data_IF_738403396110
#
_entry.id   IF_738403396110
#
_cell.length_a   1.000
_cell.length_b   1.000
_cell.length_c   1.000
_cell.angle_alpha   90.00
_cell.angle_beta   90.00
_cell.angle_gamma   90.00
#
_symmetry.space_group_name_H-M   'P 1'
#
loop_
_entity.id
_entity.type
_entity.pdbx_description
1 polymer ?
#
# COMPACT_ATOMS: atom_id res chain seq x y z
N UNK A 1 -35.70 -6.16 5.61
CA UNK A 1 -35.10 -5.14 7.11
C UNK A 1 -33.22 -6.81 7.50
N UNK A 2 -32.66 -6.61 6.79
CA UNK A 2 -31.47 -7.82 7.67
C UNK A 2 -29.69 -7.18 6.53
N UNK A 3 -29.60 -6.42 7.46
CA UNK A 3 -27.85 -6.50 6.49
C UNK A 3 -27.06 -5.53 7.17
N UNK A 4 -27.36 -4.70 8.69
CA UNK A 4 -26.30 -3.91 9.04
C UNK A 4 -25.11 -4.62 9.74
N UNK A 5 -25.28 -5.71 9.79
CA UNK A 5 -24.10 -6.32 10.04
C UNK A 5 -22.97 -7.27 9.72
N UNK A 6 -23.58 -7.21 8.64
CA UNK A 6 -23.05 -8.07 7.47
C UNK A 6 -21.61 -6.66 6.96
N UNK A 7 -21.45 -5.81 6.45
CA UNK A 7 -20.42 -4.64 6.44
C UNK A 7 -19.89 -4.16 7.43
N UNK A 8 -20.04 -4.64 8.86
CA UNK A 8 -19.87 -4.17 9.81
C UNK A 8 -18.64 -5.22 9.83
N UNK A 9 -18.95 -6.40 9.88
CA UNK A 9 -17.97 -7.59 10.00
C UNK A 9 -17.15 -7.86 8.82
N UNK A 10 -17.23 -7.33 7.70
CA UNK A 10 -16.18 -7.20 6.52
C UNK A 10 -14.99 -6.29 7.07
N UNK A 11 -15.29 -5.13 7.68
CA UNK A 11 -14.63 -4.01 8.58
C UNK A 11 -13.72 -4.49 9.14
N UNK A 12 -14.30 -5.35 10.08
CA UNK A 12 -13.51 -5.85 11.29
C UNK A 12 -12.71 -6.73 11.00
N UNK A 13 -13.05 -7.76 9.46
CA UNK A 13 -12.49 -9.00 9.60
C UNK A 13 -11.04 -8.37 8.58
N UNK A 14 -11.30 -7.16 8.01
CA UNK A 14 -10.23 -6.38 7.02
C UNK A 14 -9.08 -5.75 8.24
N UNK A 15 -9.58 -4.97 9.24
CA UNK A 15 -8.98 -4.72 10.67
C UNK A 15 -8.44 -5.37 11.05
N UNK A 16 -8.79 -6.23 11.39
CA UNK A 16 -8.08 -7.76 12.43
C UNK A 16 -7.13 -8.45 11.31
N UNK A 17 -6.86 -8.79 9.81
CA UNK A 17 -6.47 -8.78 9.14
C UNK A 17 -5.28 -8.24 9.17
N UNK A 18 -4.81 -6.80 8.68
CA UNK A 18 -4.42 -6.21 8.89
C UNK A 18 -3.68 -5.37 10.41
N UNK A 19 -4.54 -6.04 11.33
CA UNK A 19 -3.70 -5.77 12.45
C UNK A 19 -2.72 -7.17 12.68
N UNK A 20 -2.83 -8.24 12.73
CA UNK A 20 -2.43 -9.38 12.50
C UNK A 20 -0.92 -9.40 11.56
N UNK A 21 -1.44 -9.12 10.67
CA UNK A 21 -0.16 -8.57 9.68
C UNK A 21 1.39 -7.43 9.99
N UNK A 22 0.51 -6.59 11.19
CA UNK A 22 1.05 -5.84 12.00
C UNK A 22 1.85 -6.39 12.85
N UNK A 23 1.29 -7.43 13.43
CA UNK A 23 1.62 -8.13 14.50
C UNK A 23 3.12 -9.25 14.71
N UNK A 24 2.66 -9.91 13.14
CA UNK A 24 3.82 -10.11 12.49
C UNK A 24 5.14 -9.67 11.76
N UNK A 25 4.88 -8.83 11.60
CA UNK A 25 6.54 -7.54 11.23
C UNK A 25 6.73 -7.40 12.70
N UNK A 26 5.96 -7.05 13.68
CA UNK A 26 6.42 -6.76 14.89
C UNK A 26 7.57 -8.10 15.74
N UNK A 27 6.79 -9.13 15.54
CA UNK A 27 7.38 -10.32 16.28
C UNK A 27 8.89 -10.59 15.15
N UNK A 28 9.13 -10.48 14.00
CA UNK A 28 10.43 -10.19 13.66
C UNK A 28 11.95 -9.07 13.95
N UNK A 29 10.91 -8.14 14.83
CA UNK A 29 12.17 -7.40 15.85
C UNK A 29 12.65 -7.72 16.61
N UNK A 30 12.13 -9.23 17.49
CA UNK A 30 12.78 -9.81 18.50
C UNK A 30 13.41 -10.62 18.14
N UNK A 31 14.15 -10.74 17.01
CA UNK A 31 15.27 -11.64 16.75
C UNK A 31 16.52 -11.27 15.78
N UNK A 32 16.73 -9.82 16.57
CA UNK A 32 18.05 -9.14 16.16
C UNK A 32 19.21 -8.81 17.55
N UNK A 33 19.47 -9.68 18.45
CA UNK A 33 20.09 -9.73 19.57
C UNK A 33 21.14 -10.84 18.84
N UNK A 34 22.41 -10.03 18.38
CA UNK A 34 23.43 -11.27 17.79
C UNK A 34 23.62 -12.07 16.11
N UNK A 35 23.76 -10.78 15.49
CA UNK A 35 24.87 -11.04 14.46
C UNK A 35 25.40 -9.75 13.97
N UNK A 36 26.70 -9.80 13.29
CA UNK A 36 26.72 -8.60 12.88
C UNK A 36 25.86 -8.70 11.43
N UNK A 37 24.74 -7.93 11.49
CA UNK A 37 24.00 -7.70 10.10
C UNK A 37 24.73 -6.14 9.45
N UNK A 38 25.31 -6.37 8.66
CA UNK A 38 26.01 -5.38 7.50
C UNK A 38 24.66 -4.16 7.37
N UNK A 39 25.38 -3.01 7.89
CA UNK A 39 23.86 -2.21 7.66
C UNK A 39 23.33 -1.67 6.14
N UNK A 40 23.93 -2.79 5.28
CA UNK A 40 23.34 -2.79 3.82
C UNK A 40 22.11 -3.50 3.92
N UNK A 41 22.33 -4.58 4.86
CA UNK A 41 21.39 -5.53 4.21
C UNK A 41 19.50 -5.37 4.97
N UNK A 42 19.62 -4.60 6.20
CA UNK A 42 18.66 -3.87 6.37
C UNK A 42 18.12 -2.24 5.78
N UNK A 43 18.95 -1.79 4.95
CA UNK A 43 18.50 -1.03 4.45
C UNK A 43 17.80 -1.08 2.94
N UNK A 44 18.20 -2.50 2.41
CA UNK A 44 17.71 -3.32 1.42
C UNK A 44 16.18 -3.83 1.81
N UNK A 45 15.89 -4.55 2.95
CA UNK A 45 14.96 -5.20 3.30
C UNK A 45 13.90 -3.99 3.52
N UNK A 46 14.21 -2.57 4.36
CA UNK A 46 13.70 -1.36 4.40
C UNK A 46 12.84 -0.52 3.37
N UNK A 47 14.04 -0.83 2.16
CA UNK A 47 13.73 0.07 1.04
C UNK A 47 12.26 -0.81 0.46
N UNK A 48 12.65 -2.62 0.48
CA UNK A 48 11.86 -3.09 -0.43
C UNK A 48 10.67 -3.16 0.43
N UNK A 49 10.75 -3.06 1.60
CA UNK A 49 9.11 -3.24 2.30
C UNK A 49 8.47 -2.30 1.76
N UNK A 50 8.97 -0.21 2.01
CA UNK A 50 8.59 0.80 1.70
C UNK A 50 8.06 1.10 0.34
N UNK A 51 8.09 0.18 -0.59
CA UNK A 51 8.30 0.02 -1.59
C UNK A 51 6.87 -0.63 -1.92
N UNK A 52 7.11 -1.68 -2.00
CA UNK A 52 5.98 -2.83 -1.77
C UNK A 52 4.75 -2.53 -1.08
N UNK A 53 4.98 -2.05 0.10
CA UNK A 53 3.56 -1.46 0.32
C UNK A 53 2.86 -0.70 -0.09
N UNK A 54 3.83 0.14 -0.93
CA UNK A 54 2.86 1.41 -1.56
C UNK A 54 2.47 1.18 -2.79
N UNK A 55 3.41 0.29 -3.33
CA UNK A 55 2.52 -0.15 -4.58
C UNK A 55 1.39 -1.08 -4.30
N UNK A 56 1.66 -1.76 -3.29
CA UNK A 56 0.47 -2.79 -3.28
C UNK A 56 -0.66 -2.01 -3.47
N UNK A 57 -0.42 -1.00 -2.11
CA UNK A 57 -1.96 0.04 -1.91
C UNK A 57 -1.92 0.80 -3.17
N UNK A 58 -0.89 1.00 -4.21
CA UNK A 58 -1.59 2.05 -4.82
C UNK A 58 -2.21 0.87 -6.15
N UNK A 59 -1.97 -0.33 -6.13
CA UNK A 59 -2.38 -1.48 -7.52
C UNK A 59 -3.63 -1.33 -6.72
N UNK A 60 -4.08 -1.73 -5.46
CA UNK A 60 -5.86 -1.95 -5.24
C UNK A 60 -6.48 -0.88 -5.36
N UNK A 61 -5.67 0.37 -5.09
CA UNK A 61 -6.53 2.04 -5.50
C UNK A 61 -6.93 1.68 -7.11
N UNK A 62 -5.66 1.21 -7.75
CA UNK A 62 -5.68 1.94 -9.09
C UNK A 62 -7.14 0.44 -9.68
N UNK A 63 -6.47 -0.78 -9.37
CA UNK A 63 -8.49 -1.60 -9.61
C UNK A 63 -9.25 -0.93 -10.18
N UNK A 64 -9.52 -0.39 -8.75
CA UNK A 64 -11.11 0.02 -8.29
C UNK A 64 -11.47 1.32 -9.52
N UNK A 65 -10.33 2.62 -9.15
CA UNK A 65 -10.21 3.76 -9.83
C UNK A 65 -10.42 3.48 -11.40
N UNK A 66 -10.20 2.13 -11.88
CA UNK A 66 -9.80 2.09 -13.71
C UNK A 66 -10.99 1.64 -13.83
N UNK A 67 -11.57 0.35 -13.32
CA UNK A 67 -13.29 -0.04 -13.28
C UNK A 67 -13.94 0.80 -13.24
N UNK A 68 -14.13 1.96 -12.54
CA UNK A 68 -15.12 2.93 -12.38
C UNK A 68 -14.67 3.47 -13.61
N UNK A 69 -13.30 3.95 -14.31
CA UNK A 69 -13.64 4.90 -15.30
C UNK A 69 -13.96 4.52 -16.56
N UNK A 70 -13.48 3.41 -16.71
CA UNK A 70 -14.13 2.20 -17.97
C UNK A 70 -15.46 2.27 -18.03
N UNK A 71 -16.29 2.72 -16.80
CA UNK A 71 -17.78 2.57 -16.66
C UNK A 71 -17.93 3.91 -16.72
N UNK A 72 -17.37 4.83 -16.13
CA UNK A 72 -18.00 6.44 -16.73
C UNK A 72 -17.48 6.86 -17.73
N UNK A 73 -16.68 6.59 -18.42
CA UNK A 73 -16.49 6.46 -19.93
C UNK A 73 -17.52 6.43 -20.93
N UNK A 74 -18.13 5.76 -20.58
CA UNK A 74 -19.49 5.87 -21.70
C UNK A 74 -20.33 7.30 -21.47
N UNK A 75 -20.64 8.06 -20.45
CA UNK A 75 -20.80 8.84 -20.50
C UNK A 75 -20.97 10.11 -20.73
N UNK A 76 -19.62 10.29 -21.99
CA UNK A 76 -18.72 11.66 -21.84
C UNK A 76 -18.99 12.74 -20.88
N UNK A 77 -18.09 11.55 -20.13
CA UNK A 77 -17.21 12.34 -18.63
C UNK A 77 -15.98 13.00 -19.57
N UNK A 78 -15.69 14.05 -18.68
CA UNK A 78 -14.15 14.84 -18.62
C UNK A 78 -13.08 14.05 -18.76
N UNK A 79 -12.35 14.05 -19.37
CA UNK A 79 -10.89 12.90 -19.75
C UNK A 79 -10.14 13.54 -18.61
N UNK A 80 -10.03 14.52 -18.18
CA UNK A 80 -9.01 15.37 -17.18
C UNK A 80 -9.55 14.93 -15.66
N UNK A 81 -11.24 14.53 -15.40
CA UNK A 81 -11.10 13.92 -14.03
C UNK A 81 -10.67 12.60 -13.72
N UNK A 82 -10.84 12.14 -15.02
CA UNK A 82 -10.09 10.49 -14.71
C UNK A 82 -9.04 10.08 -14.92
N UNK A 83 -7.76 11.07 -15.49
CA UNK A 83 -6.93 11.37 -15.55
C UNK A 83 -5.75 11.98 -14.21
N UNK A 84 -6.52 12.67 -13.48
CA UNK A 84 -6.86 13.56 -12.15
C UNK A 84 -6.80 12.38 -11.32
N UNK A 85 -7.94 11.05 -11.31
CA UNK A 85 -8.22 10.51 -10.13
C UNK A 85 -6.75 9.11 -10.61
N UNK A 86 -6.47 8.75 -11.50
CA UNK A 86 -5.50 8.19 -11.43
C UNK A 86 -4.16 8.24 -11.46
N UNK A 87 -3.64 10.04 -11.59
CA UNK A 87 -2.60 10.56 -10.70
C UNK A 87 -2.43 10.69 -9.48
N UNK A 88 -3.57 10.44 -8.89
CA UNK A 88 -3.25 10.72 -7.33
C UNK A 88 -2.83 9.45 -6.81
N UNK A 89 -3.67 7.92 -7.42
CA UNK A 89 -3.45 6.86 -7.21
C UNK A 89 -1.72 6.67 -7.23
N UNK A 90 -1.16 6.92 -8.49
CA UNK A 90 -0.20 6.64 -9.11
C UNK A 90 0.82 7.72 -8.30
N UNK A 91 1.04 8.75 -7.64
CA UNK A 91 1.92 9.62 -6.65
C UNK A 91 1.88 8.73 -5.12
N UNK A 92 1.13 7.60 -4.55
CA UNK A 92 1.26 7.16 -3.67
C UNK A 92 2.51 6.35 -4.06
N UNK A 93 2.32 5.41 -5.09
CA UNK A 93 3.42 4.44 -5.99
C UNK A 93 5.22 5.30 -5.54
N UNK A 94 4.52 6.96 -6.79
CA UNK A 94 6.05 7.32 -6.46
C UNK A 94 6.83 8.12 -5.15
N UNK A 95 5.51 8.13 -4.57
CA UNK A 95 6.25 8.47 -3.43
C UNK A 95 6.59 7.59 -2.21
N UNK A 96 6.44 6.12 -2.59
CA UNK A 96 6.77 4.59 -1.98
C UNK A 96 8.12 4.68 -2.63
N UNK A 97 8.04 4.95 -3.80
CA UNK A 97 9.99 4.96 -4.53
C UNK A 97 10.72 6.31 -3.72
N UNK A 98 10.17 6.79 -3.75
CA UNK A 98 11.24 8.17 -3.07
C UNK A 98 11.50 7.90 -1.81
N UNK A 99 10.82 7.02 -1.12
CA UNK A 99 11.23 6.83 0.32
C UNK A 99 12.06 5.57 0.16
N UNK A 100 11.90 4.66 -0.71
CA UNK A 100 13.39 3.31 -0.70
C UNK A 100 14.63 4.24 -1.33
N UNK A 101 14.39 4.93 -2.65
CA UNK A 101 16.26 5.73 -2.38
C UNK A 101 16.41 6.58 -0.84
N UNK A 102 15.53 7.03 -0.53
CA UNK A 102 15.78 7.95 0.85
C UNK A 102 16.53 7.36 1.99
N UNK A 103 16.06 5.72 1.71
CA UNK A 103 16.12 5.02 2.44
C UNK A 103 17.60 4.12 2.57
N UNK A 104 18.09 4.18 1.14
CA UNK A 104 19.32 3.55 0.51
C UNK A 104 20.32 4.42 0.45
N UNK A 105 19.80 5.59 0.23
CA UNK A 105 20.59 7.00 -0.25
C UNK A 105 21.93 8.02 1.37
N UNK A 106 20.86 7.68 2.45
CA UNK A 106 21.44 7.89 3.62
C UNK A 106 22.45 7.05 4.15
N UNK A 107 23.21 7.73 4.56
CA UNK A 107 24.91 7.07 5.34
C UNK A 107 24.58 5.59 6.19
#
# INVERSE_FOLDING_TARGET
MMAGNKWRKALMISALAMLAAAMLVSASSNATTSSSTSPSGEKLIGAGLAFGLAAGGAGVGMGTAGAAIVSASLEKRDMVMFLLVLAFVETIAIYGIVIAILIMSHP
#
